data_IF_834966490576
#
_entry.id   IF_834966490576
#
_cell.length_a   1.000
_cell.length_b   1.000
_cell.length_c   1.000
_cell.angle_alpha   90.00
_cell.angle_beta   90.00
_cell.angle_gamma   90.00
#
_symmetry.space_group_name_H-M   'P 1'
#
loop_
_entity.id
_entity.type
_entity.pdbx_description
1 polymer ?
#
# COMPACT_ATOMS: atom_id res chain seq x y z
N UNK A 1 -7.70 -11.57 11.51
CA UNK A 1 -7.95 -10.48 12.55
C UNK A 1 -8.44 -9.30 11.42
N UNK A 2 -9.46 -8.35 11.58
CA UNK A 2 -9.35 -7.29 11.95
C UNK A 2 -9.24 -6.59 10.14
N UNK A 3 -10.08 -6.55 9.60
CA UNK A 3 -10.08 -5.77 8.16
C UNK A 3 -11.02 -4.40 8.57
N UNK A 4 -10.55 -3.61 9.80
CA UNK A 4 -10.80 -2.52 10.13
C UNK A 4 -10.25 -1.25 9.61
N UNK A 5 -9.81 -1.16 8.58
CA UNK A 5 -9.26 -0.36 7.76
C UNK A 5 -10.16 0.40 7.34
N UNK A 6 -10.30 1.72 7.19
CA UNK A 6 -10.75 3.09 5.89
C UNK A 6 -11.05 2.48 4.54
N UNK A 7 -12.53 1.90 3.93
CA UNK A 7 -11.93 1.66 2.41
C UNK A 7 -11.41 2.68 1.54
N UNK A 8 -11.16 2.51 0.67
CA UNK A 8 -10.32 3.35 -0.23
C UNK A 8 -11.03 4.35 -0.84
N UNK A 9 -12.42 4.74 -1.13
CA UNK A 9 -13.36 5.23 -1.40
C UNK A 9 -13.46 6.32 -0.33
N UNK A 10 -13.67 5.82 1.06
CA UNK A 10 -13.30 6.93 2.35
C UNK A 10 -11.99 7.57 2.19
N UNK A 11 -10.88 6.71 2.12
CA UNK A 11 -9.47 7.79 2.17
C UNK A 11 -9.60 8.53 1.22
N UNK A 12 -10.19 8.34 0.12
CA UNK A 12 -10.29 9.36 -0.84
C UNK A 12 -11.37 10.26 -0.93
N UNK A 13 -12.24 10.22 0.05
CA UNK A 13 -13.20 11.25 0.67
C UNK A 13 -12.43 12.25 1.52
N UNK A 14 -11.60 11.89 1.66
CA UNK A 14 -10.55 13.06 2.81
C UNK A 14 -9.80 13.87 1.69
N UNK A 15 -10.31 15.02 1.56
CA UNK A 15 -9.77 16.29 0.67
C UNK A 15 -8.43 16.15 1.06
N UNK A 16 -7.65 15.89 2.54
CA UNK A 16 -6.45 16.01 2.79
C UNK A 16 -5.52 15.13 1.54
N UNK A 17 -6.21 14.16 1.85
CA UNK A 17 -5.64 12.42 0.87
C UNK A 17 -6.26 12.95 -0.84
N UNK A 18 -7.16 13.27 -0.80
CA UNK A 18 -7.31 13.13 -2.21
C UNK A 18 -6.62 14.27 -3.24
N UNK A 19 -6.08 15.11 -2.33
CA UNK A 19 -4.93 16.11 -3.45
C UNK A 19 -3.83 15.89 -3.30
N UNK A 20 -3.45 15.01 -2.36
CA UNK A 20 -2.08 14.35 -2.88
C UNK A 20 -1.57 13.68 -3.98
N UNK A 21 -0.52 13.92 -4.78
CA UNK A 21 -0.59 13.05 -6.25
C UNK A 21 -0.65 11.34 -5.86
N UNK A 22 -0.35 10.52 -4.89
CA UNK A 22 -0.97 9.69 -4.39
C UNK A 22 -3.02 9.66 -4.43
N UNK A 23 -3.09 10.56 -3.46
CA UNK A 23 -4.81 10.73 -3.59
C UNK A 23 -5.25 10.75 -5.35
N UNK A 24 -4.48 11.47 -6.25
CA UNK A 24 -5.13 11.71 -7.48
C UNK A 24 -5.12 10.86 -8.49
N UNK A 25 -3.70 9.70 -7.79
CA UNK A 25 -3.86 8.61 -8.67
C UNK A 25 -3.78 7.53 -8.64
N UNK A 26 -4.77 7.81 -7.62
CA UNK A 26 -5.56 6.22 -6.74
C UNK A 26 -4.47 5.37 -6.51
N UNK A 27 -3.34 5.62 -6.23
CA UNK A 27 -2.02 4.93 -6.02
C UNK A 27 -1.82 4.71 -4.08
N UNK A 28 -2.77 3.78 -3.69
CA UNK A 28 -3.03 3.70 -2.61
C UNK A 28 -2.58 2.02 -2.40
N UNK A 29 -1.71 1.28 -1.81
CA UNK A 29 -1.45 -0.07 -1.87
C UNK A 29 -2.01 -0.94 -0.61
N UNK A 30 -2.52 -1.48 -0.19
CA UNK A 30 -2.91 -2.64 0.99
C UNK A 30 -2.34 -3.84 0.76
N UNK A 31 -1.69 -3.87 2.31
CA UNK A 31 -0.66 -5.13 2.30
C UNK A 31 -0.77 -6.00 3.54
N UNK A 32 -1.11 -6.91 4.05
CA UNK A 32 -0.75 -7.46 5.21
C UNK A 32 0.20 -7.16 6.53
N UNK A 33 -0.40 -6.59 7.46
CA UNK A 33 1.00 -5.60 8.45
C UNK A 33 1.29 -6.59 9.17
N UNK A 34 1.01 -7.57 9.33
CA UNK A 34 2.71 -8.37 9.63
C UNK A 34 3.00 -9.14 8.76
N UNK A 35 2.90 -9.50 7.64
CA UNK A 35 3.68 -9.62 6.35
C UNK A 35 4.79 -8.98 5.76
N UNK A 36 4.38 -7.43 6.06
CA UNK A 36 4.95 -5.88 6.04
C UNK A 36 5.85 -5.45 7.03
N UNK A 37 4.80 -5.63 8.35
CA UNK A 37 6.10 -4.64 9.34
C UNK A 37 6.58 -6.36 10.64
N UNK A 38 6.44 -7.22 10.51
CA UNK A 38 6.56 -8.05 10.88
C UNK A 38 8.11 -8.70 11.02
N UNK A 39 8.91 -8.32 9.97
CA UNK A 39 10.44 -9.00 9.63
C UNK A 39 10.64 -10.30 9.66
N UNK A 40 9.76 -10.91 9.20
CA UNK A 40 9.95 -12.88 9.27
C UNK A 40 10.66 -13.33 8.33
N UNK A 41 10.79 -14.26 7.82
CA UNK A 41 11.30 -15.53 6.61
C UNK A 41 10.45 -14.64 5.34
N UNK A 42 9.46 -14.30 5.87
CA UNK A 42 9.21 -13.82 4.33
C UNK A 42 8.97 -12.00 4.24
N UNK A 43 10.10 -11.32 4.59
CA UNK A 43 10.35 -9.68 4.55
C UNK A 43 11.18 -9.59 3.01
N UNK A 44 11.90 -10.78 2.48
CA UNK A 44 12.04 -10.67 1.45
C UNK A 44 11.14 -10.20 0.10
N UNK A 45 9.78 -11.27 0.66
CA UNK A 45 9.29 -10.97 -0.54
C UNK A 45 8.01 -9.99 -0.13
N UNK A 46 7.79 -9.37 0.88
CA UNK A 46 6.79 -8.17 0.75
C UNK A 46 7.52 -7.03 0.64
N UNK A 47 9.19 -6.91 0.50
CA UNK A 47 9.87 -5.97 -0.11
C UNK A 47 10.12 -6.07 -1.66
N UNK A 48 10.36 -6.89 -2.13
CA UNK A 48 10.10 -7.38 -3.58
C UNK A 48 8.40 -6.64 -3.97
N UNK A 49 7.59 -7.65 -3.33
CA UNK A 49 6.13 -7.17 -3.26
C UNK A 49 5.90 -5.17 -3.60
N UNK A 50 6.66 -4.71 -2.38
CA UNK A 50 6.27 -3.13 -2.32
C UNK A 50 6.71 -2.62 -3.14
N UNK A 51 8.40 -3.15 -3.83
CA UNK A 51 9.08 -2.63 -4.83
C UNK A 51 8.19 -2.39 -6.16
N UNK A 52 7.69 -3.50 -6.56
CA UNK A 52 6.78 -3.96 -7.43
C UNK A 52 5.79 -2.51 -8.01
N UNK A 53 5.14 -2.69 -6.89
CA UNK A 53 4.17 -1.98 -6.54
C UNK A 53 4.25 -0.50 -7.02
N UNK A 54 5.32 -0.03 -6.23
CA UNK A 54 5.97 1.60 -5.76
C UNK A 54 6.67 2.29 -7.11
N UNK A 55 7.38 0.83 -8.03
CA UNK A 55 8.21 1.44 -8.71
C UNK A 55 7.74 0.71 -10.83
N UNK A 56 6.99 -0.11 -10.48
CA UNK A 56 6.42 -1.39 -11.50
C UNK A 56 7.06 -2.48 -11.90
N UNK A 57 6.85 -3.17 -12.38
CA UNK A 57 7.78 -4.31 -13.01
C UNK A 57 9.03 -4.42 -13.63
N UNK A 58 8.97 -3.10 -14.35
CA UNK A 58 9.67 -2.87 -15.09
C UNK A 58 11.58 -2.50 -14.58
N UNK A 59 11.09 -2.32 -13.25
CA UNK A 59 12.55 -2.16 -12.78
C UNK A 59 13.43 -3.04 -12.41
N UNK A 60 13.13 -4.42 -12.34
CA UNK A 60 14.00 -5.52 -12.62
C UNK A 60 14.43 -6.44 -13.50
#
# INVERSE_FOLDING_TARGET
GGDHGATETELLEHAAIALTPAGKNKAIYRMDGAYLLGFGPRTAAAANELADLVYGTAAH
#
